data_IF_540421611594
#
_entry.id   IF_540421611594
#
_cell.length_a   1.000
_cell.length_b   1.000
_cell.length_c   1.000
_cell.angle_alpha   90.00
_cell.angle_beta   90.00
_cell.angle_gamma   90.00
#
_symmetry.space_group_name_H-M   'P 1'
#
loop_
_entity.id
_entity.type
_entity.pdbx_description
1 polymer ?
#
# COMPACT_ATOMS: atom_id res chain seq x y z
N UNK A 1 -4.15 32.82 -18.87
CA UNK A 1 -3.31 33.18 -17.63
C UNK A 1 -2.58 31.62 -18.30
N UNK A 2 -1.17 31.25 -18.99
CA UNK A 2 -0.71 30.25 -19.53
C UNK A 2 -0.48 29.18 -18.32
N UNK A 3 0.36 29.95 -17.11
CA UNK A 3 0.65 29.06 -16.18
C UNK A 3 -0.30 28.18 -15.34
N UNK A 4 -1.39 29.45 -15.18
CA UNK A 4 -2.91 28.17 -14.92
C UNK A 4 -3.01 27.09 -15.49
N UNK A 5 -3.15 27.23 -16.68
CA UNK A 5 -3.14 25.58 -17.38
C UNK A 5 -2.20 25.18 -17.30
N UNK A 6 -1.21 24.99 -17.05
CA UNK A 6 0.42 24.25 -17.48
C UNK A 6 -0.16 22.86 -15.88
N UNK A 7 -0.67 23.91 -14.41
CA UNK A 7 -0.96 23.39 -13.39
C UNK A 7 -2.05 22.55 -13.52
N UNK A 8 -3.34 23.16 -14.12
CA UNK A 8 -4.58 22.11 -14.38
C UNK A 8 -3.84 20.34 -15.40
N UNK A 9 -3.25 20.61 -16.71
CA UNK A 9 -2.64 20.00 -16.96
C UNK A 9 -1.78 18.73 -16.40
N UNK A 10 -1.23 19.36 -15.58
CA UNK A 10 -0.56 18.52 -14.80
C UNK A 10 -1.38 17.95 -13.62
N UNK A 11 -2.20 18.00 -13.02
CA UNK A 11 -3.13 17.79 -12.01
C UNK A 11 -4.02 16.52 -12.79
N UNK A 12 -4.59 16.95 -14.37
CA UNK A 12 -4.94 15.87 -14.98
C UNK A 12 -3.89 14.63 -14.95
N UNK A 13 -2.67 14.53 -15.35
CA UNK A 13 -1.83 14.07 -15.60
C UNK A 13 -1.67 13.06 -14.64
N UNK A 14 -1.70 13.81 -13.06
CA UNK A 14 -1.36 12.55 -11.92
C UNK A 14 -2.82 11.78 -11.44
N UNK A 15 -4.22 12.55 -12.31
CA UNK A 15 -5.18 11.95 -11.95
C UNK A 15 -5.41 10.61 -13.03
N UNK A 16 -5.07 10.88 -14.14
CA UNK A 16 -4.30 9.49 -15.21
C UNK A 16 -3.60 8.44 -14.76
N UNK A 17 -2.49 8.58 -14.42
CA UNK A 17 -1.59 7.69 -14.10
C UNK A 17 -2.40 7.56 -12.81
N UNK A 18 -3.02 7.67 -11.53
CA UNK A 18 -3.58 7.07 -10.58
C UNK A 18 -4.72 6.18 -10.81
N UNK A 19 -5.29 6.66 -12.03
CA UNK A 19 -6.74 6.07 -12.63
C UNK A 19 -5.99 4.57 -13.34
N UNK A 20 -4.72 4.53 -13.75
CA UNK A 20 -4.30 3.71 -14.83
C UNK A 20 -3.70 2.65 -14.01
N UNK A 21 -3.58 2.56 -12.94
CA UNK A 21 -2.85 1.55 -11.80
C UNK A 21 -3.87 0.97 -10.42
N UNK A 22 -5.12 2.16 -10.90
CA UNK A 22 -6.24 1.41 -10.26
C UNK A 22 -6.43 -0.04 -10.68
N UNK A 23 -7.12 -0.89 -9.36
CA UNK A 23 -7.24 -2.17 -9.39
C UNK A 23 -6.41 -3.36 -9.42
N UNK A 24 -5.24 -2.66 -9.30
CA UNK A 24 -3.68 -3.60 -9.30
C UNK A 24 -3.52 -4.20 -10.89
N UNK A 25 -3.42 -3.40 -11.58
CA UNK A 25 -2.55 -3.68 -12.96
C UNK A 25 -1.52 -3.36 -12.62
N UNK A 26 -0.65 -4.54 -12.59
CA UNK A 26 0.64 -5.43 -12.37
C UNK A 26 1.11 -4.61 -13.90
N UNK A 27 0.87 -4.45 -14.80
CA UNK A 27 1.73 -3.93 -15.79
C UNK A 27 1.67 -2.33 -16.07
N UNK A 28 0.77 -1.60 -15.78
CA UNK A 28 0.68 -0.30 -14.93
C UNK A 28 1.44 0.01 -14.72
N UNK A 29 1.51 -0.75 -13.06
CA UNK A 29 2.11 -0.33 -11.73
C UNK A 29 4.11 -0.34 -12.28
N UNK A 30 4.49 -1.61 -12.91
CA UNK A 30 5.66 -1.49 -13.19
C UNK A 30 6.42 -0.64 -13.87
N UNK A 31 5.56 -0.12 -14.75
CA UNK A 31 5.65 1.28 -15.59
C UNK A 31 6.19 2.08 -15.39
N UNK A 32 4.63 2.59 -14.49
CA UNK A 32 4.80 3.81 -13.83
C UNK A 32 5.75 3.93 -12.66
N UNK A 33 5.99 3.06 -12.09
CA UNK A 33 7.22 2.64 -11.10
C UNK A 33 8.77 2.88 -11.96
N UNK A 34 8.51 1.92 -13.08
CA UNK A 34 10.03 2.14 -13.73
C UNK A 34 10.04 4.16 -14.24
N UNK A 35 9.38 4.45 -14.77
CA UNK A 35 8.85 5.91 -14.60
C UNK A 35 9.48 7.29 -13.54
N UNK A 36 9.21 6.29 -12.46
CA UNK A 36 9.55 7.18 -10.93
C UNK A 36 10.24 8.06 -10.59
N UNK A 37 11.58 7.51 -10.72
CA UNK A 37 13.03 8.21 -10.51
C UNK A 37 13.23 9.51 -11.78
N UNK A 38 12.73 9.29 -13.06
CA UNK A 38 12.52 10.25 -13.94
C UNK A 38 11.75 11.23 -13.66
N UNK A 39 10.63 11.25 -13.23
CA UNK A 39 9.18 12.25 -13.09
C UNK A 39 9.29 12.24 -11.30
N UNK A 40 10.57 12.20 -10.59
CA UNK A 40 9.97 12.19 -8.99
C UNK A 40 8.94 11.93 -8.72
N UNK A 41 8.54 10.66 -8.95
CA UNK A 41 7.24 9.98 -8.32
C UNK A 41 7.79 8.94 -7.22
N UNK A 42 9.01 9.33 -6.98
CA UNK A 42 9.21 8.55 -5.73
C UNK A 42 8.61 8.51 -4.31
N UNK A 43 8.21 7.52 -3.76
CA UNK A 43 7.80 7.52 -2.39
C UNK A 43 8.01 8.80 -1.26
N UNK A 44 9.21 8.90 -1.20
CA UNK A 44 10.00 10.17 -0.63
C UNK A 44 9.45 11.20 -1.32
N UNK A 45 9.65 11.61 -2.10
CA UNK A 45 9.46 12.83 -2.98
C UNK A 45 7.89 13.03 -2.66
N UNK A 46 7.02 12.05 -3.36
CA UNK A 46 5.63 12.39 -3.12
C UNK A 46 5.26 12.87 -1.64
N UNK A 47 6.12 11.90 -0.66
CA UNK A 47 5.74 12.16 0.85
C UNK A 47 6.11 13.40 1.33
N UNK A 48 7.29 14.08 0.83
CA UNK A 48 7.47 15.41 1.00
C UNK A 48 6.64 16.83 0.19
N UNK A 49 5.97 16.40 -0.80
CA UNK A 49 5.01 17.42 -1.73
C UNK A 49 3.82 17.08 -0.53
N UNK A 50 3.36 15.97 -0.28
CA UNK A 50 1.72 16.01 0.68
C UNK A 50 2.23 16.74 2.07
N UNK A 51 3.80 16.64 2.96
CA UNK A 51 3.75 17.50 4.05
C UNK A 51 4.24 18.93 3.97
N UNK A 52 4.29 19.15 2.72
CA UNK A 52 4.92 20.75 2.67
C UNK A 52 3.42 21.50 2.22
N UNK A 53 3.59 22.22 3.35
CA UNK A 53 2.68 23.71 3.84
C UNK A 53 1.64 24.30 2.87
N UNK A 54 3.48 24.82 2.13
CA UNK A 54 2.98 25.86 0.94
C UNK A 54 2.34 25.24 -0.48
N UNK A 55 1.96 23.91 -0.34
CA UNK A 55 1.12 23.54 -1.66
C UNK A 55 -0.24 23.48 -1.77
N UNK A 56 -0.84 24.04 -2.60
CA UNK A 56 -2.06 23.94 -3.06
C UNK A 56 -2.97 22.57 -2.19
N UNK A 57 -3.82 22.05 -2.00
CA UNK A 57 -4.77 21.05 -1.79
C UNK A 57 -5.03 20.06 -2.62
N UNK A 58 -5.67 21.01 -4.10
CA UNK A 58 -5.58 19.56 -5.10
C UNK A 58 -4.64 19.32 -5.48
N UNK A 59 -3.31 19.69 -5.32
CA UNK A 59 -2.05 19.10 -5.81
C UNK A 59 -1.70 17.95 -4.82
N UNK A 60 -1.80 18.24 -3.65
CA UNK A 60 -1.63 17.70 -2.33
C UNK A 60 -2.64 15.65 -2.28
N UNK A 61 -3.74 16.41 -2.52
CA UNK A 61 -5.07 15.42 -2.83
C UNK A 61 -4.74 14.30 -3.68
N UNK A 62 -4.31 15.01 -4.90
CA UNK A 62 -3.59 13.70 -6.29
C UNK A 62 -2.63 12.93 -6.16
N UNK A 63 -1.43 13.81 -5.33
CA UNK A 63 -0.10 12.99 -5.04
C UNK A 63 -0.57 12.12 -3.51
N UNK A 64 -1.34 12.67 -2.87
CA UNK A 64 -1.50 11.39 -2.02
C UNK A 64 -2.31 10.03 -2.40
N UNK A 65 -3.38 10.85 -3.29
CA UNK A 65 -3.94 9.50 -3.92
C UNK A 65 -3.28 7.90 -4.90
N UNK A 66 -2.51 9.09 -5.82
CA UNK A 66 -1.05 7.99 -6.55
C UNK A 66 -0.37 7.41 -5.15
N UNK A 67 0.07 8.06 -4.43
CA UNK A 67 0.87 7.13 -3.64
C UNK A 67 0.57 6.57 -2.79
N UNK A 68 -0.96 6.18 -2.65
CA UNK A 68 -2.17 5.10 -2.02
C UNK A 68 -2.00 4.26 -2.88
N UNK A 69 -2.45 4.33 -4.14
CA UNK A 69 -2.28 3.39 -5.60
C UNK A 69 -1.21 3.21 -5.48
N UNK A 70 0.05 3.70 -5.53
CA UNK A 70 1.62 3.01 -6.07
C UNK A 70 1.64 2.22 -5.21
N UNK A 71 1.81 2.92 -4.03
CA UNK A 71 2.80 1.93 -2.80
C UNK A 71 1.87 1.56 -1.58
N UNK A 72 0.76 1.66 -1.34
CA UNK A 72 -0.26 1.13 -0.65
C UNK A 72 -0.78 0.07 -0.78
N UNK A 73 -1.53 0.01 -1.75
CA UNK A 73 -2.56 -1.34 -2.83
C UNK A 73 -1.59 -2.38 -3.54
N UNK A 74 -1.03 -2.62 -2.91
CA UNK A 74 0.62 -3.37 -3.28
C UNK A 74 0.37 -5.01 -2.80
N UNK A 75 -0.27 -5.08 -2.10
CA UNK A 75 -0.94 -6.28 -1.69
C UNK A 75 -1.99 -6.70 -1.02
N UNK A 76 -2.46 -7.95 -1.34
CA UNK A 76 -3.57 -7.99 -0.47
C UNK A 76 -3.23 -8.11 1.11
N UNK A 77 -3.22 -7.14 1.83
CA UNK A 77 -3.67 -7.43 2.82
C UNK A 77 -4.71 -8.56 3.36
N UNK A 78 -4.84 -9.42 3.63
CA UNK A 78 -6.05 -10.48 3.86
C UNK A 78 -6.78 -9.45 4.36
N UNK A 79 -8.22 -9.54 4.12
CA UNK A 79 -9.21 -8.62 4.76
C UNK A 79 -9.20 -9.30 6.29
N UNK A 80 -8.52 -8.31 6.95
CA UNK A 80 -7.98 -9.37 8.92
C UNK A 80 -9.52 -8.82 9.06
N UNK A 81 -10.27 -10.19 9.43
CA UNK A 81 -11.54 -10.45 9.58
C UNK A 81 -11.65 -9.36 11.30
N UNK A 82 -12.11 -8.44 11.28
CA UNK A 82 -12.08 -7.70 12.07
C UNK A 82 -12.33 -7.78 13.95
N UNK A 83 -13.04 -9.03 13.32
CA UNK A 83 -13.77 -10.76 14.56
C UNK A 83 -12.94 -11.86 14.25
N UNK A 84 -12.17 -12.31 14.81
CA UNK A 84 -11.47 -13.49 14.40
C UNK A 84 -12.84 -14.38 15.31
N UNK A 85 -13.06 -15.04 14.54
CA UNK A 85 -14.16 -16.26 15.21
C UNK A 85 -13.80 -17.67 15.47
N UNK A 86 -13.11 -17.92 14.89
CA UNK A 86 -12.03 -18.95 15.52
C UNK A 86 -10.75 -18.48 16.18
N UNK A 87 -10.40 -19.12 17.06
CA UNK A 87 -8.91 -19.35 18.15
C UNK A 87 -8.68 -20.81 18.17
N UNK A 88 -7.36 -20.68 18.26
CA UNK A 88 -6.62 -22.24 18.61
C UNK A 88 -6.13 -21.38 19.86
N UNK A 89 -6.60 -23.02 20.72
CA UNK A 89 -6.64 -23.23 22.09
C UNK A 89 -5.42 -23.18 22.22
N UNK A 90 -4.33 -23.35 21.95
CA UNK A 90 -2.82 -22.80 22.16
C UNK A 90 -2.55 -21.57 22.35
N UNK A 91 -3.25 -21.05 21.65
CA UNK A 91 -3.29 -19.68 21.19
C UNK A 91 -4.12 -18.18 21.85
N UNK A 92 -4.49 -19.22 23.03
CA UNK A 92 -5.36 -18.26 24.06
C UNK A 92 -4.54 -17.96 25.31
N UNK A 93 -4.14 -16.51 25.06
CA UNK A 93 -3.22 -15.85 26.51
C UNK A 93 -4.56 -15.80 27.13
N UNK A 94 -3.92 -15.34 28.67
CA UNK A 94 -5.00 -15.56 29.87
C UNK A 94 -5.16 -13.71 29.85
N UNK A 95 -5.91 -13.35 30.80
CA UNK A 95 -6.80 -11.95 30.66
C UNK A 95 -5.93 -11.07 30.68
N UNK A 96 -5.78 -10.35 29.41
CA UNK A 96 -5.37 -9.32 28.55
C UNK A 96 -4.03 -9.28 27.89
N UNK A 97 -3.80 -10.21 27.75
CA UNK A 97 -2.37 -10.46 26.48
C UNK A 97 -3.01 -10.64 25.24
N UNK A 98 -2.78 -9.69 24.74
CA UNK A 98 -2.89 -9.91 22.81
C UNK A 98 -1.81 -10.73 22.46
N UNK A 99 -1.89 -11.36 21.80
CA UNK A 99 -1.22 -12.36 20.92
C UNK A 99 -0.83 -11.38 20.17
N UNK A 100 0.68 -11.00 20.22
CA UNK A 100 1.15 -10.07 18.89
C UNK A 100 1.65 -11.29 17.76
N UNK A 101 0.81 -10.89 16.87
CA UNK A 101 0.83 -12.00 15.64
C UNK A 101 2.44 -11.96 14.62
N UNK A 102 3.04 -12.83 15.16
CA UNK A 102 4.37 -12.93 14.60
C UNK A 102 4.03 -14.00 13.38
N UNK A 103 3.62 -13.78 12.34
CA UNK A 103 4.16 -15.39 11.52
C UNK A 103 5.50 -15.54 11.53
N UNK A 104 5.76 -16.82 12.04
CA UNK A 104 7.18 -17.35 11.51
C UNK A 104 6.47 -18.51 10.82
N UNK A 105 6.91 -18.14 9.53
CA UNK A 105 7.01 -19.46 8.60
C UNK A 105 8.83 -20.02 8.82
N UNK A 106 8.15 -21.69 9.30
CA UNK A 106 9.25 -22.70 9.82
C UNK A 106 8.22 -23.77 9.23
N UNK A 107 9.17 -24.22 8.21
CA UNK A 107 8.56 -26.03 7.45
C UNK A 107 9.31 -26.53 8.33
N UNK A 108 8.48 -27.49 8.84
CA UNK A 108 9.41 -28.56 9.89
C UNK A 108 8.84 -29.92 9.98
N UNK A 109 9.19 -31.16 9.18
CA UNK A 109 8.26 -32.20 9.17
C UNK A 109 8.37 -32.75 10.34
N UNK A 110 7.16 -33.24 10.82
CA UNK A 110 7.25 -34.37 12.11
C UNK A 110 6.82 -35.88 10.96
N UNK A 111 7.51 -36.47 11.30
CA UNK A 111 7.56 -37.70 11.10
C UNK A 111 5.94 -38.77 11.76
N UNK A 112 4.92 -39.27 11.30
CA UNK A 112 4.00 -39.82 11.92
C UNK A 112 4.59 -41.06 12.39
N UNK A 113 5.42 -41.27 13.47
CA UNK A 113 5.90 -43.06 13.82
C UNK A 113 5.36 -43.22 14.48
N UNK A 114 4.27 -44.12 14.87
CA UNK A 114 4.18 -44.95 16.15
C UNK A 114 2.64 -45.24 16.22
N UNK A 115 2.53 -46.63 15.86
CA UNK A 115 1.16 -47.29 16.53
C UNK A 115 1.37 -48.65 15.55
N UNK A 116 2.05 -49.97 16.07
CA UNK A 116 1.33 -51.16 16.09
C UNK A 116 2.13 -52.08 17.36
#
# INVERSE_FOLDING_TARGET
>A
NKEASLVCYHLQMLELLALLVQGRNEYAMKAVLALAPAKGLEFDTLLAIIKHAGVPYSLRTRCCNLLCVLYVDKDPHHSMNQMMRTRIWTGINGPGEQSEGRGREGGGQETFSELK
#
